data_IF_440995086760
#
_entry.id   IF_440995086760
#
_cell.length_a   1.000
_cell.length_b   1.000
_cell.length_c   1.000
_cell.angle_alpha   90.00
_cell.angle_beta   90.00
_cell.angle_gamma   90.00
#
_symmetry.space_group_name_H-M   'P 1'
#
loop_
_entity.id
_entity.type
_entity.pdbx_description
1 polymer ?
#
# COMPACT_ATOMS: atom_id res chain seq x y z
N UNK A 1 9.80 -2.79 2.16
CA UNK A 1 8.30 -2.50 1.62
C UNK A 1 8.68 -4.21 0.44
N UNK A 2 9.08 -3.49 -0.67
CA UNK A 2 9.35 -4.91 -1.61
C UNK A 2 9.62 -5.99 -1.61
N UNK A 3 10.67 -5.96 -0.65
CA UNK A 3 10.70 -7.73 -0.61
C UNK A 3 9.62 -8.08 0.66
N UNK A 4 8.64 -8.24 0.98
CA UNK A 4 7.53 -8.68 1.63
C UNK A 4 6.38 -8.71 0.76
N UNK A 5 6.32 -8.36 -0.16
CA UNK A 5 5.63 -8.28 -1.68
C UNK A 5 6.14 -9.26 -2.07
N UNK A 6 7.30 -9.37 -2.51
CA UNK A 6 8.20 -10.60 -3.11
C UNK A 6 8.02 -11.56 -2.28
N UNK A 7 8.43 -11.81 -1.10
CA UNK A 7 7.66 -12.93 -0.71
C UNK A 7 6.52 -13.58 -0.44
N UNK A 8 5.63 -12.57 -0.55
CA UNK A 8 3.97 -13.43 -0.76
C UNK A 8 3.73 -13.54 -1.64
N UNK A 9 4.68 -13.19 -3.00
CA UNK A 9 4.52 -13.73 -4.31
C UNK A 9 4.93 -14.85 -4.26
N UNK A 10 6.19 -15.24 -3.69
CA UNK A 10 7.18 -16.27 -3.90
C UNK A 10 6.02 -17.49 -3.13
N UNK A 11 5.63 -17.39 -1.80
CA UNK A 11 4.86 -18.16 -1.26
C UNK A 11 3.65 -18.90 -2.09
N UNK A 12 3.11 -17.40 -2.39
CA UNK A 12 1.65 -17.94 -3.52
C UNK A 12 2.05 -18.70 -4.68
N UNK A 13 3.06 -18.49 -5.83
CA UNK A 13 3.56 -18.89 -6.65
C UNK A 13 3.86 -20.62 -6.43
N UNK A 14 4.49 -20.89 -4.72
CA UNK A 14 4.42 -22.20 -4.98
C UNK A 14 3.72 -22.92 -3.92
N UNK A 15 2.42 -22.25 -3.68
CA UNK A 15 1.00 -22.67 -3.04
C UNK A 15 0.53 -23.20 -4.32
N UNK A 16 0.14 -21.91 -5.91
CA UNK A 16 -0.41 -22.47 -6.92
C UNK A 16 0.21 -23.55 -7.49
N UNK A 17 1.40 -23.59 -7.79
CA UNK A 17 1.86 -24.88 -8.45
C UNK A 17 1.41 -26.27 -8.09
N UNK A 18 1.19 -26.51 -5.99
CA UNK A 18 1.24 -27.44 -5.66
C UNK A 18 -0.38 -27.77 -5.49
N UNK A 19 -1.07 -26.73 -5.88
CA UNK A 19 -2.84 -27.06 -5.87
C UNK A 19 -3.31 -26.89 -6.95
N UNK A 20 -2.83 -25.89 -7.63
CA UNK A 20 -3.48 -25.68 -8.61
C UNK A 20 -4.98 -24.55 -8.92
N UNK A 21 -5.21 -23.64 -7.02
CA UNK A 21 -6.08 -23.07 -6.87
C UNK A 21 -6.01 -21.87 -7.13
N UNK A 22 -6.76 -21.03 -7.88
CA UNK A 22 -6.33 -19.52 -8.08
C UNK A 22 -7.00 -18.65 -7.12
N UNK A 23 -7.94 -19.00 -6.07
CA UNK A 23 -8.80 -18.61 -5.29
C UNK A 23 -8.37 -17.10 -4.20
N UNK A 24 -7.40 -17.47 -4.20
CA UNK A 24 -6.09 -16.77 -3.09
C UNK A 24 -5.46 -15.42 -3.77
N UNK A 25 -5.82 -14.99 -5.35
CA UNK A 25 -4.96 -14.29 -6.00
C UNK A 25 -5.12 -12.95 -5.94
N UNK A 26 -6.47 -12.73 -6.01
CA UNK A 26 -7.56 -11.92 -5.35
C UNK A 26 -7.29 -11.15 -4.09
N UNK A 27 -7.07 -12.01 -2.89
CA UNK A 27 -6.79 -11.39 -1.36
C UNK A 27 -4.99 -10.56 -1.70
N UNK A 28 -4.09 -11.61 -2.60
CA UNK A 28 -2.79 -11.27 -2.44
C UNK A 28 -2.87 -9.71 -3.86
N UNK A 29 -3.29 -9.52 -4.90
CA UNK A 29 -2.98 -8.36 -5.23
C UNK A 29 -4.00 -7.17 -4.94
N UNK A 30 -5.16 -7.23 -3.91
CA UNK A 30 -5.27 -6.44 -3.20
C UNK A 30 -4.63 -6.10 -1.98
N UNK A 31 -3.60 -6.95 -1.30
CA UNK A 31 -2.68 -6.56 -0.53
C UNK A 31 -1.66 -5.78 -0.97
N UNK A 32 -1.51 -6.01 -1.99
CA UNK A 32 0.14 -5.47 -2.72
C UNK A 32 -0.36 -3.80 -3.12
N UNK A 33 -1.20 -4.02 -3.75
CA UNK A 33 -2.44 -2.78 -4.42
C UNK A 33 -2.60 -1.38 -3.02
N UNK A 34 -2.78 -2.42 -1.65
CA UNK A 34 -2.73 -1.25 -0.54
C UNK A 34 -2.02 -0.81 -0.13
N UNK A 35 -0.53 -1.73 -0.05
CA UNK A 35 0.88 -1.93 0.56
C UNK A 35 1.52 -0.32 -0.55
N UNK A 36 0.86 -0.95 -1.54
CA UNK A 36 1.64 0.12 -2.58
C UNK A 36 0.89 1.80 -2.38
N UNK A 37 0.01 1.91 -2.25
CA UNK A 37 -0.93 2.94 -2.07
C UNK A 37 -0.50 3.51 -0.43
N UNK A 38 -0.30 3.06 0.25
CA UNK A 38 0.26 3.24 1.62
C UNK A 38 1.18 3.74 1.47
N UNK A 39 2.37 3.00 0.74
CA UNK A 39 3.63 3.25 1.08
C UNK A 39 4.40 4.82 0.22
N UNK A 40 3.51 4.70 -0.74
CA UNK A 40 4.12 5.94 -1.83
C UNK A 40 3.60 7.46 -0.79
N UNK A 41 2.02 7.58 -0.65
CA UNK A 41 1.39 8.37 0.69
C UNK A 41 2.72 8.67 1.30
N UNK A 42 3.22 7.58 1.96
CA UNK A 42 3.64 7.70 3.57
C UNK A 42 5.37 8.49 2.92
N UNK A 43 6.04 7.61 2.26
CA UNK A 43 7.20 8.47 0.84
C UNK A 43 6.74 10.08 1.21
N UNK A 44 5.95 10.41 -0.07
CA UNK A 44 5.36 11.56 -0.14
C UNK A 44 5.49 12.62 1.39
N UNK A 45 4.78 12.31 2.37
CA UNK A 45 4.71 12.92 3.08
C UNK A 45 5.84 12.75 3.97
N UNK A 46 6.86 12.28 4.22
CA UNK A 46 8.16 12.01 4.76
C UNK A 46 9.03 12.95 3.87
N UNK A 47 8.96 12.69 2.92
CA UNK A 47 9.70 14.05 2.23
C UNK A 47 9.31 15.12 2.50
N UNK A 48 8.21 15.62 2.01
CA UNK A 48 7.70 16.82 3.13
C UNK A 48 7.95 17.43 4.43
N UNK A 49 7.73 16.47 5.26
CA UNK A 49 8.30 16.77 6.78
C UNK A 49 9.50 17.20 7.05
N UNK A 50 10.31 16.10 6.00
CA UNK A 50 12.20 16.48 6.51
C UNK A 50 12.46 17.90 5.32
N UNK A 51 11.43 17.89 4.37
CA UNK A 51 11.77 19.34 4.20
C UNK A 51 11.47 20.69 4.65
N UNK A 52 10.45 20.53 5.55
CA UNK A 52 9.69 21.65 6.42
C UNK A 52 10.80 21.51 8.13
N UNK A 53 11.10 20.65 8.51
CA UNK A 53 11.79 20.27 9.14
C UNK A 53 13.83 20.76 9.41
N UNK A 54 13.60 21.38 7.89
CA UNK A 54 15.11 21.59 7.92
C UNK A 54 15.01 23.46 7.25
N UNK A 55 13.84 23.97 7.52
CA UNK A 55 13.78 25.04 7.52
C UNK A 55 14.49 25.54 5.80
N UNK A 56 14.72 27.47 6.03
CA UNK A 56 15.42 27.57 4.70
C UNK A 56 16.19 26.94 4.26
N UNK A 57 16.97 25.89 4.96
CA UNK A 57 18.66 25.44 4.65
C UNK A 57 17.65 23.75 3.62
N UNK A 58 16.85 23.28 4.04
CA UNK A 58 16.09 22.51 3.15
C UNK A 58 15.86 22.91 1.64
N UNK A 59 15.50 24.58 1.64
CA UNK A 59 15.20 24.91 0.16
C UNK A 59 16.59 25.03 -0.55
N UNK A 60 17.32 24.73 -0.49
CA UNK A 60 18.74 24.61 -1.06
C UNK A 60 18.78 23.48 -1.55
N UNK A 61 19.29 23.88 -3.35
CA UNK A 61 19.15 22.88 -4.09
C UNK A 61 20.16 21.89 -3.70
N UNK A 62 21.15 22.04 -2.84
CA UNK A 62 22.14 21.09 -2.13
C UNK A 62 21.38 20.59 -1.09
N UNK A 63 20.22 20.36 -0.71
CA UNK A 63 19.65 19.72 0.31
C UNK A 63 18.97 18.36 -0.50
N UNK A 64 18.66 18.60 -1.13
CA UNK A 64 18.09 17.88 -2.44
C UNK A 64 16.58 17.15 -2.13
N UNK A 65 16.17 17.91 -1.24
CA UNK A 65 14.58 17.38 -1.31
C UNK A 65 13.36 18.19 -1.76
N UNK A 66 14.19 19.60 -2.57
CA UNK A 66 12.97 18.92 -3.48
C UNK A 66 13.24 18.29 -4.83
N UNK A 67 13.91 17.62 -5.56
CA UNK A 67 14.61 16.64 -6.34
C UNK A 67 13.34 15.37 -5.90
N UNK A 68 14.05 14.98 -4.65
CA UNK A 68 13.05 13.43 -4.32
C UNK A 68 11.83 14.24 -4.20
N UNK A 69 11.23 15.12 -3.69
CA UNK A 69 9.71 15.84 -3.51
C UNK A 69 9.36 15.42 -5.04
N UNK A 70 9.59 16.01 -6.10
CA UNK A 70 9.42 15.64 -7.59
C UNK A 70 9.21 14.04 -8.24
N UNK A 71 10.23 13.29 -7.16
CA UNK A 71 10.29 11.81 -7.73
C UNK A 71 9.14 11.34 -7.02
N UNK A 72 9.09 11.49 -5.70
CA UNK A 72 7.62 10.61 -5.07
C UNK A 72 6.33 11.31 -5.37
N UNK A 73 6.47 12.85 -5.54
CA UNK A 73 4.77 12.95 -6.59
C UNK A 73 4.44 12.60 -7.26
N UNK A 74 5.67 12.49 -8.51
CA UNK A 74 5.60 11.54 -9.43
C UNK A 74 4.93 9.72 -9.30
N UNK A 75 5.48 9.17 -8.64
CA UNK A 75 5.18 7.90 -7.99
C UNK A 75 3.85 8.12 -7.30
N UNK A 76 3.49 8.84 -7.17
CA UNK A 76 1.93 8.72 -6.84
C UNK A 76 0.87 8.54 -7.64
N UNK A 77 1.13 9.33 -8.80
CA UNK A 77 0.74 9.15 -10.16
C UNK A 77 1.03 7.90 -11.56
N UNK A 78 2.08 7.45 -11.39
CA UNK A 78 2.80 6.64 -12.87
C UNK A 78 1.84 5.87 -12.65
N UNK A 79 1.69 4.80 -11.35
CA UNK A 79 1.51 3.24 -11.88
C UNK A 79 -0.31 3.26 -11.50
N UNK A 80 -0.66 4.54 -11.74
CA UNK A 80 -2.25 4.71 -11.30
C UNK A 80 -2.37 5.66 -10.89
N UNK A 81 -3.22 7.12 -10.60
CA UNK A 81 -3.59 7.85 -9.54
C UNK A 81 -4.00 6.60 -7.95
N UNK A 82 -3.12 6.83 -7.06
CA UNK A 82 -3.54 5.85 -5.78
C UNK A 82 -4.86 6.43 -5.05
N UNK A 83 -6.21 7.01 -5.92
CA UNK A 83 -7.14 7.22 -6.07
C UNK A 83 -7.74 5.48 -6.53
N UNK A 84 -7.12 5.82 -8.10
CA UNK A 84 -7.61 4.80 -8.65
C UNK A 84 -7.53 2.96 -8.45
N UNK A 85 -6.55 3.29 -8.05
CA UNK A 85 -6.14 1.60 -7.71
C UNK A 85 -6.49 1.53 -6.47
N UNK A 86 -6.70 2.77 -5.46
CA UNK A 86 -7.66 2.23 -4.20
C UNK A 86 -9.06 1.75 -4.50
N UNK A 87 -9.40 2.21 -5.63
CA UNK A 87 -11.14 1.82 -6.21
C UNK A 87 -10.99 0.10 -6.11
N UNK A 88 -9.96 -0.01 -6.04
CA UNK A 88 -10.23 -2.29 -6.20
C UNK A 88 -10.12 -2.48 -4.83
N UNK A 89 -9.60 -2.13 -3.80
CA UNK A 89 -9.63 -2.05 -2.35
C UNK A 89 -11.56 -1.85 -1.83
N UNK A 90 -11.67 -1.11 -2.26
CA UNK A 90 -12.62 -0.77 -1.96
C UNK A 90 -14.28 -0.86 -2.37
N UNK A 91 -14.15 -1.85 -3.78
CA UNK A 91 -14.57 -2.95 -4.72
C UNK A 91 -14.89 -4.37 -4.16
N UNK A 92 -13.72 -4.72 -3.59
CA UNK A 92 -13.63 -5.80 -2.72
C UNK A 92 -13.91 -5.79 -1.27
N UNK A 93 -14.26 -4.49 -0.87
CA UNK A 93 -14.66 -4.19 0.43
C UNK A 93 -16.11 -4.14 0.44
N UNK A 94 -16.97 -3.72 -0.65
CA UNK A 94 -18.23 -3.28 -0.88
C UNK A 94 -18.57 -4.70 -1.63
N UNK A 95 -17.95 -5.69 -1.75
CA UNK A 95 -18.56 -7.59 -2.41
C UNK A 95 -18.50 -8.22 -1.32
N UNK A 96 -17.83 -8.37 -0.34
CA UNK A 96 -17.74 -8.78 0.78
C UNK A 96 -18.86 -8.31 2.05
N UNK A 97 -19.05 -6.95 1.76
CA UNK A 97 -20.02 -6.50 2.97
C UNK A 97 -21.23 -6.93 2.16
N UNK A 98 -21.97 -6.47 0.97
CA UNK A 98 -22.68 -7.37 0.89
C UNK A 98 -23.20 -8.92 0.46
N UNK A 99 -21.98 -9.38 0.47
CA UNK A 99 -22.21 -10.83 1.15
C UNK A 99 -22.45 -11.29 2.36
N UNK A 100 -21.87 -10.67 3.27
CA UNK A 100 -22.07 -11.06 4.59
C UNK A 100 -22.49 -9.48 5.93
N UNK A 101 -23.77 -9.64 5.72
CA UNK A 101 -24.89 -8.37 6.08
C UNK A 101 -24.60 -8.23 8.00
N UNK A 102 -23.53 -9.23 8.31
CA UNK A 102 -24.18 -9.75 9.77
C UNK A 102 -22.57 -9.55 10.33
N UNK A 103 -21.75 -9.79 9.79
CA UNK A 103 -20.42 -10.32 10.15
C UNK A 103 -19.13 -9.69 9.31
N UNK A 104 -18.30 -9.23 10.46
CA UNK A 104 -17.09 -8.47 9.55
C UNK A 104 -16.45 -9.33 8.43
N UNK A 105 -16.00 -8.55 7.83
CA UNK A 105 -15.73 -8.67 6.09
C UNK A 105 -14.26 -9.40 6.17
N UNK A 106 -14.72 -10.77 5.43
CA UNK A 106 -14.04 -11.78 5.07
C UNK A 106 -12.15 -11.32 4.95
N UNK A 107 -12.21 -10.03 5.05
CA UNK A 107 -10.54 -9.14 5.33
C UNK A 107 -10.16 -9.90 6.50
N UNK A 108 -10.22 -11.22 7.08
CA UNK A 108 -9.59 -11.43 7.98
C UNK A 108 -7.80 -11.34 7.57
N UNK A 109 -6.76 -11.46 6.84
CA UNK A 109 -5.68 -11.08 6.35
C UNK A 109 -5.29 -9.28 6.39
N UNK A 110 -6.66 -8.65 6.31
CA UNK A 110 -6.72 -7.14 5.99
C UNK A 110 -6.54 -6.54 7.34
N UNK A 111 -7.88 -7.03 7.87
CA UNK A 111 -7.77 -6.81 8.84
C UNK A 111 -7.10 -6.64 10.33
N UNK A 112 -5.87 -8.40 10.02
CA UNK A 112 -4.93 -8.51 11.12
C UNK A 112 -3.74 -7.75 11.02
N UNK A 113 -3.99 -7.13 8.77
CA UNK A 113 -2.61 -6.24 8.80
C UNK A 113 -3.40 -4.34 9.39
N UNK A 114 -4.39 -4.43 9.24
CA UNK A 114 -4.66 -2.54 9.03
C UNK A 114 -4.59 -2.20 11.04
N UNK A 115 -5.08 -3.54 11.92
CA UNK A 115 -4.43 -3.77 13.54
C UNK A 115 -2.99 -3.95 13.87
N UNK A 116 -2.06 -4.41 12.92
CA UNK A 116 -0.84 -4.30 13.32
C UNK A 116 -0.20 -2.67 12.72
N UNK A 117 -0.78 -2.17 11.51
CA UNK A 117 -0.33 -0.55 11.35
C UNK A 117 -1.11 0.23 12.43
N UNK A 118 -2.30 0.03 13.05
CA UNK A 118 -2.64 0.87 13.98
C UNK A 118 -1.78 0.85 15.58
N UNK A 119 -0.64 -0.43 16.17
CA UNK A 119 0.05 -0.23 16.79
C UNK A 119 1.06 -0.23 16.60
N UNK A 120 1.71 0.58 15.28
CA UNK A 120 3.25 1.23 14.97
C UNK A 120 2.78 2.97 14.47
N UNK A 121 1.46 3.20 14.99
CA UNK A 121 1.50 5.03 14.96
C UNK A 121 1.05 4.92 15.85
N UNK A 122 1.23 4.02 17.32
CA UNK A 122 1.83 4.27 19.25
C UNK A 122 3.11 4.33 19.55
#
# INVERSE_FOLDING_TARGET
MGRSKRKAYEEYTVTMLKTGNTSELEDLNLYIVRLNVYSTNLACLSVQTRHIACGGHGYSALSGFGRKYAHTVNAVTYEGDNYVIGQQVTRAILKDYRRNSTSVPRASLTWNCVNQDAKLES
#
